data_IF_791394997842
#
_entry.id   IF_791394997842
#
_cell.length_a   1.000
_cell.length_b   1.000
_cell.length_c   1.000
_cell.angle_alpha   90.00
_cell.angle_beta   90.00
_cell.angle_gamma   90.00
#
_symmetry.space_group_name_H-M   'P 1'
#
loop_
_entity.id
_entity.type
_entity.pdbx_description
1 polymer ?
#
# COMPACT_ATOMS: atom_id res chain seq x y z
N UNK A 1 13.41 -115.46 17.54
CA UNK A 1 13.55 -114.19 16.89
C UNK A 1 12.97 -113.05 17.17
N UNK A 2 13.01 -112.16 18.10
CA UNK A 2 14.47 -111.54 17.19
C UNK A 2 13.42 -109.52 17.07
N UNK A 3 13.05 -108.97 17.75
CA UNK A 3 13.33 -107.32 18.02
C UNK A 3 13.55 -106.65 19.38
N UNK A 4 13.49 -107.15 20.50
CA UNK A 4 14.31 -106.82 21.84
C UNK A 4 16.10 -107.01 22.03
N UNK A 5 16.52 -107.02 20.76
CA UNK A 5 18.24 -106.95 20.98
C UNK A 5 18.52 -105.58 20.27
N UNK A 6 17.94 -104.81 19.71
CA UNK A 6 18.45 -103.79 18.61
C UNK A 6 18.33 -102.34 19.70
N UNK A 7 16.96 -102.04 20.17
CA UNK A 7 16.45 -101.15 20.82
C UNK A 7 17.07 -100.42 22.47
N UNK A 8 17.74 -101.84 22.60
CA UNK A 8 17.76 -101.74 24.59
C UNK A 8 19.51 -101.13 24.55
N UNK A 9 20.41 -101.11 23.58
CA UNK A 9 21.55 -100.86 23.84
C UNK A 9 22.08 -99.68 23.31
N UNK A 10 21.41 -98.52 22.87
CA UNK A 10 21.28 -96.90 22.57
C UNK A 10 20.84 -95.95 23.25
N UNK A 11 20.34 -96.00 24.00
CA UNK A 11 19.55 -95.52 25.08
C UNK A 11 20.15 -95.31 26.55
N UNK A 12 20.79 -96.59 26.97
CA UNK A 12 21.56 -96.87 28.19
C UNK A 12 23.17 -96.33 28.34
N UNK A 13 23.51 -95.69 26.95
CA UNK A 13 24.91 -95.10 26.86
C UNK A 13 24.91 -93.13 26.74
N UNK A 14 23.90 -92.55 26.91
CA UNK A 14 23.74 -91.20 27.00
C UNK A 14 22.95 -90.35 28.17
N UNK A 15 22.38 -90.86 28.84
CA UNK A 15 21.99 -90.27 30.34
C UNK A 15 23.02 -90.61 31.59
N UNK A 16 24.12 -91.11 31.60
CA UNK A 16 24.92 -90.82 32.46
C UNK A 16 26.13 -89.53 32.17
N UNK A 17 26.04 -88.80 32.00
CA UNK A 17 26.62 -87.66 31.90
C UNK A 17 26.09 -86.26 32.65
N UNK A 18 26.48 -85.84 33.83
CA UNK A 18 27.00 -84.93 34.32
C UNK A 18 25.72 -83.68 34.24
N UNK A 19 25.18 -83.81 35.43
CA UNK A 19 24.67 -82.90 36.12
C UNK A 19 25.01 -82.73 37.35
N UNK A 20 26.69 -82.86 37.41
CA UNK A 20 27.24 -82.16 38.51
C UNK A 20 26.51 -80.60 38.11
N UNK A 21 25.59 -79.83 38.89
CA UNK A 21 25.39 -78.77 38.25
C UNK A 21 26.26 -77.49 39.47
N UNK A 22 27.14 -77.39 38.87
CA UNK A 22 28.07 -76.16 39.48
C UNK A 22 27.48 -75.29 39.35
N UNK A 23 26.96 -74.39 40.58
CA UNK A 23 26.63 -73.70 41.12
C UNK A 23 27.28 -72.53 40.66
N UNK A 24 26.55 -71.79 39.35
CA UNK A 24 27.32 -70.54 39.14
C UNK A 24 26.86 -69.64 39.89
N UNK A 25 28.04 -69.40 40.83
CA UNK A 25 27.67 -68.05 41.36
C UNK A 25 28.34 -67.38 40.33
N UNK A 26 27.17 -66.11 39.77
CA UNK A 26 26.83 -64.82 39.56
C UNK A 26 27.82 -64.26 41.00
N UNK A 27 28.81 -63.12 40.51
CA UNK A 27 28.74 -62.33 41.39
C UNK A 27 28.05 -61.16 40.80
N UNK A 28 27.23 -60.98 42.18
CA UNK A 28 26.06 -59.77 42.04
C UNK A 28 26.92 -58.34 42.06
N UNK A 29 27.60 -58.04 41.10
CA UNK A 29 27.99 -56.86 41.08
C UNK A 29 27.67 -56.60 39.97
N UNK A 30 26.87 -55.24 39.79
CA UNK A 30 26.24 -54.74 41.07
C UNK A 30 25.51 -55.32 41.73
N UNK A 31 25.22 -54.76 43.42
CA UNK A 31 24.19 -55.52 44.27
C UNK A 31 22.86 -55.50 43.73
N UNK A 32 21.76 -55.95 44.41
CA UNK A 32 20.42 -55.24 43.99
C UNK A 32 19.68 -54.15 44.31
N UNK A 33 20.52 -53.29 44.49
CA UNK A 33 19.96 -51.83 43.94
C UNK A 33 20.89 -51.67 42.81
N UNK A 34 21.75 -51.81 42.34
CA UNK A 34 22.61 -51.35 41.82
C UNK A 34 24.10 -50.09 41.65
N UNK A 35 24.43 -50.57 43.21
CA UNK A 35 25.87 -50.27 43.80
C UNK A 35 26.25 -51.60 43.55
N UNK A 36 27.82 -50.72 43.19
CA UNK A 36 29.12 -51.48 43.01
C UNK A 36 29.73 -51.06 44.28
N UNK A 37 30.09 -52.34 45.61
CA UNK A 37 30.88 -52.39 46.42
C UNK A 37 32.19 -52.26 46.45
N UNK A 38 33.36 -51.54 47.23
CA UNK A 38 34.65 -51.55 46.47
C UNK A 38 35.05 -51.12 48.10
N UNK A 39 36.57 -51.96 48.39
CA UNK A 39 37.92 -51.07 49.43
C UNK A 39 39.10 -50.51 48.67
N UNK A 40 39.17 -49.74 49.01
CA UNK A 40 40.93 -48.85 48.43
C UNK A 40 41.38 -48.73 49.37
N UNK A 41 43.10 -48.88 49.33
CA UNK A 41 43.93 -48.94 50.19
C UNK A 41 44.16 -47.11 50.03
N UNK A 42 44.20 -46.38 51.05
CA UNK A 42 44.49 -45.08 50.85
C UNK A 42 45.88 -44.54 50.68
N UNK A 43 47.30 -46.14 51.58
CA UNK A 43 48.31 -45.67 51.63
C UNK A 43 49.10 -45.94 50.10
N UNK A 44 48.27 -46.99 49.20
CA UNK A 44 48.71 -47.81 48.26
C UNK A 44 47.67 -47.11 47.07
N UNK A 45 46.66 -46.68 47.27
CA UNK A 45 46.10 -46.17 46.10
C UNK A 45 45.24 -47.95 45.84
N UNK A 46 45.43 -48.88 46.34
CA UNK A 46 44.63 -49.84 45.07
C UNK A 46 43.48 -50.35 45.71
N UNK A 47 42.54 -50.55 44.64
CA UNK A 47 41.15 -50.82 44.89
C UNK A 47 41.00 -51.24 43.91
N UNK A 48 40.00 -52.94 44.84
CA UNK A 48 39.33 -54.07 44.87
C UNK A 48 38.02 -53.86 44.81
N UNK A 49 37.29 -54.34 44.63
CA UNK A 49 35.80 -54.62 44.09
C UNK A 49 35.31 -55.87 44.98
N UNK A 50 34.77 -55.44 45.70
CA UNK A 50 34.08 -56.37 47.12
C UNK A 50 32.58 -57.30 46.33
N UNK A 51 32.38 -58.35 46.94
CA UNK A 51 30.91 -59.13 46.48
C UNK A 51 30.43 -58.53 48.85
N UNK A 52 28.88 -57.89 48.28
CA UNK A 52 28.66 -58.03 49.77
C UNK A 52 27.44 -59.11 50.04
N UNK A 53 27.51 -60.22 49.19
CA UNK A 53 26.59 -61.32 49.37
C UNK A 53 27.44 -62.09 50.37
N UNK A 54 26.44 -62.16 51.56
CA UNK A 54 26.94 -62.89 52.46
C UNK A 54 27.46 -64.58 52.62
N UNK A 55 26.47 -64.94 51.26
CA UNK A 55 26.92 -66.02 50.75
C UNK A 55 27.78 -66.01 49.37
N UNK A 56 28.14 -65.52 48.85
CA UNK A 56 29.06 -65.32 48.12
C UNK A 56 30.61 -65.95 47.96
N UNK A 57 31.11 -66.34 46.79
CA UNK A 57 32.51 -66.80 47.00
C UNK A 57 33.85 -65.56 47.43
N UNK A 58 33.28 -64.90 47.18
CA UNK A 58 34.47 -63.49 47.82
C UNK A 58 33.72 -61.96 49.10
N UNK A 59 33.78 -63.15 50.16
CA UNK A 59 32.97 -62.47 50.91
C UNK A 59 33.86 -61.58 51.55
N UNK A 60 34.11 -60.31 51.21
CA UNK A 60 35.09 -58.82 50.86
C UNK A 60 34.35 -57.83 52.09
N UNK A 61 34.86 -58.00 53.29
CA UNK A 61 35.30 -56.62 54.00
C UNK A 61 36.50 -56.70 54.01
N UNK A 62 36.14 -54.88 53.96
CA UNK A 62 37.69 -54.00 54.14
C UNK A 62 38.56 -54.45 54.61
N UNK A 63 40.11 -54.89 54.31
CA UNK A 63 40.62 -54.94 55.54
C UNK A 63 41.26 -54.07 56.43
N UNK A 64 42.15 -54.33 57.64
CA UNK A 64 42.48 -53.14 58.18
C UNK A 64 42.76 -51.71 58.02
N UNK A 65 43.49 -52.27 56.54
CA UNK A 65 44.11 -51.31 55.95
C UNK A 65 43.34 -50.27 54.66
N UNK A 66 41.91 -50.86 54.79
CA UNK A 66 41.59 -50.35 53.71
C UNK A 66 40.07 -49.51 53.88
N UNK A 67 39.66 -48.63 53.15
CA UNK A 67 38.32 -48.14 53.24
C UNK A 67 37.42 -48.21 52.07
N UNK A 68 36.22 -48.13 52.67
CA UNK A 68 34.87 -48.61 52.17
C UNK A 68 34.55 -47.28 50.95
N UNK A 69 34.16 -48.04 49.43
CA UNK A 69 34.01 -46.75 48.60
C UNK A 69 32.94 -47.36 47.73
N UNK A 70 32.27 -46.79 47.70
CA UNK A 70 30.88 -47.15 47.05
C UNK A 70 30.53 -46.54 45.50
N UNK A 71 30.35 -46.90 44.17
CA UNK A 71 29.67 -46.51 43.31
C UNK A 71 28.54 -46.99 42.48
N UNK A 72 27.62 -46.35 42.18
CA UNK A 72 26.35 -46.66 41.28
C UNK A 72 27.01 -46.72 39.89
N UNK A 73 26.23 -48.09 39.41
CA UNK A 73 27.05 -48.62 38.08
C UNK A 73 26.16 -47.16 36.94
N UNK A 74 25.20 -46.47 37.19
CA UNK A 74 24.70 -45.43 36.22
C UNK A 74 24.77 -44.00 37.11
N UNK A 75 25.65 -43.11 36.30
CA UNK A 75 25.45 -41.26 36.86
C UNK A 75 24.38 -40.31 36.78
N UNK A 76 24.09 -39.92 37.48
CA UNK A 76 22.80 -38.59 37.52
C UNK A 76 22.24 -38.89 35.98
N UNK A 77 20.97 -38.00 35.87
CA UNK A 77 20.31 -37.62 34.25
C UNK A 77 21.30 -36.15 34.26
N UNK A 78 21.87 -36.19 33.10
CA UNK A 78 22.15 -34.54 32.96
C UNK A 78 21.45 -33.44 33.09
N UNK A 79 21.70 -32.16 33.01
CA UNK A 79 20.60 -31.35 33.60
C UNK A 79 19.99 -31.10 32.11
N UNK A 80 18.75 -30.70 32.32
CA UNK A 80 18.14 -30.19 31.17
C UNK A 80 18.75 -29.21 29.73
N UNK A 81 18.71 -29.44 28.53
CA UNK A 81 19.51 -28.13 27.75
C UNK A 81 18.84 -27.10 27.63
N UNK A 82 19.66 -25.64 27.67
CA UNK A 82 19.10 -24.45 28.07
C UNK A 82 17.67 -24.94 26.70
N UNK A 83 17.02 -23.98 26.96
CA UNK A 83 16.02 -23.41 26.29
C UNK A 83 16.61 -22.46 24.90
N UNK A 84 16.04 -22.91 23.22
CA UNK A 84 16.20 -22.74 22.25
C UNK A 84 15.79 -20.97 22.35
N UNK A 85 16.75 -20.31 21.39
CA UNK A 85 16.78 -18.95 21.26
C UNK A 85 15.26 -18.33 20.18
N UNK A 86 15.05 -17.26 20.94
CA UNK A 86 13.60 -16.73 20.32
C UNK A 86 14.10 -16.64 18.55
N UNK A 87 13.13 -17.31 17.82
CA UNK A 87 12.99 -16.75 16.73
C UNK A 87 13.61 -15.43 16.00
N UNK A 88 13.72 -14.61 15.07
CA UNK A 88 13.81 -13.47 14.23
C UNK A 88 13.06 -13.15 14.41
N UNK A 89 12.04 -11.85 14.39
CA UNK A 89 11.23 -10.83 14.04
C UNK A 89 11.41 -11.17 12.91
N UNK A 90 9.45 -11.42 11.91
CA UNK A 90 9.58 -11.25 10.87
C UNK A 90 9.83 -9.98 9.79
N UNK A 91 10.45 -9.69 8.46
CA UNK A 91 10.90 -8.72 7.81
C UNK A 91 9.33 -7.71 7.42
N UNK A 92 10.07 -6.51 7.75
CA UNK A 92 8.77 -5.73 7.91
C UNK A 92 7.79 -6.05 6.35
N UNK A 93 6.90 -5.53 6.26
CA UNK A 93 5.92 -5.78 5.17
C UNK A 93 6.40 -4.83 4.22
N UNK A 94 6.65 -4.95 2.44
CA UNK A 94 6.31 -3.59 1.78
C UNK A 94 5.27 -2.89 1.56
N UNK A 95 6.08 -1.42 1.21
CA UNK A 95 5.33 -0.50 1.24
C UNK A 95 3.91 -1.10 0.08
N UNK A 96 2.99 -0.23 0.24
CA UNK A 96 1.73 -0.50 -0.54
C UNK A 96 2.00 0.18 -1.65
N UNK A 97 1.33 -0.10 -3.00
CA UNK A 97 1.76 0.35 -4.54
C UNK A 97 0.66 2.55 -4.65
N UNK A 98 0.95 2.92 -5.32
CA UNK A 98 0.65 4.51 -5.31
C UNK A 98 -0.86 4.70 -5.51
N UNK A 99 -1.07 5.36 -5.44
CA UNK A 99 -2.84 5.50 -5.58
C UNK A 99 -2.78 5.66 -6.97
N UNK A 100 -4.17 5.62 -7.65
CA UNK A 100 -4.54 6.21 -8.84
C UNK A 100 -4.53 7.18 -9.29
N UNK A 101 -4.01 7.52 -10.64
CA UNK A 101 -4.34 9.18 -10.77
C UNK A 101 -5.62 9.74 -10.47
N UNK A 102 -5.69 11.29 -9.96
CA UNK A 102 -6.66 12.04 -9.97
C UNK A 102 -7.61 11.97 -11.31
N UNK A 103 -9.15 12.25 -11.34
CA UNK A 103 -10.29 12.62 -12.38
C UNK A 103 -9.44 13.95 -12.89
N UNK A 104 -9.63 13.32 -14.08
CA UNK A 104 -9.56 14.91 -15.05
C UNK A 104 -10.59 16.14 -14.62
N UNK A 105 -9.91 17.22 -14.72
CA UNK A 105 -10.86 18.50 -14.37
C UNK A 105 -11.98 18.89 -15.22
N UNK A 106 -13.13 19.54 -15.04
CA UNK A 106 -14.21 19.46 -15.55
C UNK A 106 -14.15 20.52 -16.79
N UNK A 107 -14.49 20.32 -17.84
CA UNK A 107 -14.57 21.59 -19.07
C UNK A 107 -14.16 22.78 -18.69
N UNK A 108 -13.69 23.44 -19.50
CA UNK A 108 -13.56 24.81 -19.73
C UNK A 108 -14.98 25.43 -20.20
N UNK A 109 -15.64 26.90 -19.74
CA UNK A 109 -16.75 27.27 -20.37
C UNK A 109 -16.60 27.76 -21.56
N UNK A 110 -18.23 27.32 -22.46
CA UNK A 110 -17.97 28.21 -23.31
C UNK A 110 -17.11 29.80 -24.15
N UNK A 111 -17.00 30.07 -24.77
CA UNK A 111 -16.66 31.20 -25.09
C UNK A 111 -17.98 32.03 -25.08
N UNK A 112 -17.87 32.97 -24.60
CA UNK A 112 -18.81 34.31 -24.85
C UNK A 112 -18.88 34.91 -26.66
N UNK A 113 -19.83 34.75 -27.48
CA UNK A 113 -19.62 35.20 -28.48
C UNK A 113 -19.29 37.31 -28.82
N UNK A 114 -18.51 37.54 -29.48
CA UNK A 114 -17.96 39.38 -29.34
C UNK A 114 -17.98 39.24 -31.05
N UNK A 115 -18.83 40.72 -31.30
CA UNK A 115 -18.84 41.36 -32.63
C UNK A 115 -18.77 42.99 -32.58
N UNK A 116 -17.46 43.40 -32.73
CA UNK A 116 -16.95 44.73 -32.70
C UNK A 116 -16.63 45.43 -34.69
N UNK A 117 -16.67 46.54 -34.49
CA UNK A 117 -16.95 47.59 -35.34
C UNK A 117 -15.73 48.57 -35.29
N UNK A 118 -15.74 49.37 -36.16
CA UNK A 118 -15.22 50.30 -36.71
C UNK A 118 -15.85 51.28 -37.55
N UNK A 119 -16.70 52.37 -37.44
CA UNK A 119 -17.85 53.37 -38.12
C UNK A 119 -17.11 54.55 -38.29
N UNK A 120 -16.83 55.01 -39.76
CA UNK A 120 -16.72 56.46 -39.88
C UNK A 120 -17.87 57.16 -39.82
N UNK A 121 -17.65 58.60 -39.97
CA UNK A 121 -18.30 59.67 -39.69
C UNK A 121 -19.32 59.86 -40.39
N UNK A 122 -19.75 59.28 -41.61
CA UNK A 122 -20.34 59.58 -43.04
C UNK A 122 -20.73 57.80 -42.54
N UNK A 123 -20.80 56.92 -41.40
CA UNK A 123 -21.52 55.49 -41.35
C UNK A 123 -21.65 54.38 -42.09
N UNK A 124 -19.87 54.90 -43.07
CA UNK A 124 -18.98 53.41 -43.48
C UNK A 124 -17.97 52.20 -42.51
N UNK A 125 -18.51 51.35 -42.79
CA UNK A 125 -17.31 50.12 -42.45
C UNK A 125 -16.41 50.04 -42.32
N UNK A 126 -15.35 50.47 -41.44
CA UNK A 126 -13.54 51.05 -41.57
C UNK A 126 -13.73 49.45 -41.16
N UNK A 127 -14.04 48.67 -40.16
CA UNK A 127 -13.34 46.78 -39.50
C UNK A 127 -14.40 46.71 -39.19
N UNK A 128 -14.65 45.20 -38.94
CA UNK A 128 -15.62 44.18 -38.32
C UNK A 128 -16.78 43.59 -39.52
N UNK A 129 -17.52 42.77 -39.19
CA UNK A 129 -18.46 42.37 -39.89
C UNK A 129 -19.55 41.61 -39.03
N UNK A 130 -20.53 41.31 -40.15
CA UNK A 130 -21.94 40.75 -39.32
C UNK A 130 -22.29 41.21 -38.56
N UNK A 131 -22.60 42.66 -38.96
CA UNK A 131 -24.02 43.70 -39.12
C UNK A 131 -23.69 44.95 -40.15
N UNK A 132 -24.62 45.90 -40.29
CA UNK A 132 -25.06 46.62 -40.99
C UNK A 132 -24.96 48.16 -40.53
N UNK A 133 -24.32 48.83 -40.74
CA UNK A 133 -24.82 50.35 -40.48
C UNK A 133 -25.62 51.03 -41.14
N UNK A 134 -26.64 52.20 -41.00
CA UNK A 134 -27.11 53.04 -41.51
C UNK A 134 -27.17 54.38 -40.77
N UNK A 135 -26.31 55.23 -41.57
CA UNK A 135 -26.28 56.89 -41.21
C UNK A 135 -27.87 57.61 -41.36
N UNK A 136 -28.28 57.18 -40.02
CA UNK A 136 -29.90 57.89 -39.48
C UNK A 136 -29.87 59.17 -40.04
N UNK A 137 -29.10 59.74 -39.66
CA UNK A 137 -28.89 61.78 -39.56
C UNK A 137 -27.44 62.16 -38.56
N UNK A 138 -27.54 63.49 -38.88
CA UNK A 138 -26.49 64.11 -38.02
C UNK A 138 -25.85 62.87 -36.53
N UNK A 139 -24.88 62.74 -36.10
CA UNK A 139 -24.54 61.87 -35.33
C UNK A 139 -25.61 60.80 -34.74
N UNK A 140 -26.39 60.38 -35.62
CA UNK A 140 -27.04 58.74 -35.35
C UNK A 140 -26.63 58.30 -36.04
N UNK A 141 -26.67 56.89 -35.82
CA UNK A 141 -26.21 55.36 -36.74
C UNK A 141 -26.47 54.30 -35.86
N UNK A 142 -27.74 53.72 -36.77
CA UNK A 142 -28.41 52.38 -36.70
C UNK A 142 -27.65 51.44 -36.96
N UNK A 143 -26.94 50.92 -36.18
CA UNK A 143 -26.54 49.21 -36.63
C UNK A 143 -27.86 48.37 -35.96
N UNK A 144 -27.67 47.53 -37.30
CA UNK A 144 -28.47 46.21 -37.68
C UNK A 144 -27.45 44.73 -37.32
N UNK A 145 -27.88 43.90 -36.49
CA UNK A 145 -26.98 42.77 -36.24
C UNK A 145 -28.20 41.50 -37.00
N UNK A 146 -27.97 41.09 -37.80
CA UNK A 146 -28.84 39.92 -38.44
C UNK A 146 -29.05 38.75 -37.63
N UNK A 147 -30.53 37.76 -37.93
CA UNK A 147 -30.80 37.07 -37.14
C UNK A 147 -29.79 35.97 -37.03
N UNK A 148 -29.89 34.71 -35.70
CA UNK A 148 -28.86 33.92 -35.32
C UNK A 148 -27.67 34.53 -35.48
N UNK A 149 -27.00 36.11 -35.66
CA UNK A 149 -25.46 36.60 -34.44
C UNK A 149 -25.76 36.00 -33.58
N UNK A 150 -27.05 36.10 -32.39
CA UNK A 150 -26.82 35.46 -31.16
C UNK A 150 -27.66 34.05 -30.87
N UNK A 151 -27.54 33.83 -29.69
CA UNK A 151 -27.72 32.23 -29.66
C UNK A 151 -29.25 32.57 -28.96
N UNK A 152 -30.43 31.82 -29.30
CA UNK A 152 -31.96 32.14 -28.98
C UNK A 152 -31.96 32.42 -27.43
N UNK A 153 -32.60 33.60 -27.54
CA UNK A 153 -32.83 34.53 -25.73
C UNK A 153 -31.57 35.23 -25.01
N UNK A 154 -30.67 35.22 -25.83
CA UNK A 154 -29.96 36.41 -25.66
C UNK A 154 -30.04 37.44 -26.28
N UNK A 155 -29.41 38.94 -24.95
CA UNK A 155 -29.81 39.96 -25.43
C UNK A 155 -27.97 40.46 -25.52
N UNK A 156 -27.12 41.00 -26.36
CA UNK A 156 -25.66 41.70 -26.54
C UNK A 156 -25.76 42.66 -25.99
N UNK A 157 -24.77 42.35 -24.79
CA UNK A 157 -24.35 43.72 -23.86
C UNK A 157 -23.76 44.70 -25.54
N UNK A 158 -24.02 45.82 -25.09
CA UNK A 158 -23.34 47.04 -26.53
C UNK A 158 -22.44 47.98 -25.77
N UNK A 159 -21.58 48.06 -26.10
CA UNK A 159 -20.45 49.15 -25.26
C UNK A 159 -20.37 50.40 -26.98
N UNK A 160 -20.11 51.47 -27.10
CA UNK A 160 -19.85 52.27 -28.27
C UNK A 160 -18.73 53.53 -27.75
N UNK A 161 -17.38 53.43 -28.56
CA UNK A 161 -16.52 54.80 -27.98
C UNK A 161 -15.94 55.86 -29.61
N UNK A 162 -16.17 57.03 -28.93
CA UNK A 162 -15.92 57.66 -29.83
C UNK A 162 -14.11 57.58 -29.90
N UNK A 163 -13.36 57.65 -31.81
CA UNK A 163 -12.70 57.49 -32.10
C UNK A 163 -11.77 58.37 -32.02
N UNK A 164 -11.93 59.99 -31.87
CA UNK A 164 -11.77 61.26 -32.17
C UNK A 164 -12.02 61.89 -30.93
N UNK A 165 -11.22 62.82 -30.17
CA UNK A 165 -12.10 64.10 -29.58
C UNK A 165 -12.83 64.27 -28.17
N UNK A 166 -13.06 64.72 -28.12
CA UNK A 166 -13.60 64.48 -26.17
C UNK A 166 -15.25 64.68 -26.57
N UNK A 167 -15.82 63.81 -27.40
CA UNK A 167 -17.27 63.43 -27.76
C UNK A 167 -17.50 62.10 -27.24
N UNK A 168 -18.95 61.97 -26.64
CA UNK A 168 -19.70 60.81 -26.31
C UNK A 168 -20.51 59.78 -27.08
N UNK A 169 -20.85 58.52 -26.80
CA UNK A 169 -21.83 57.70 -27.21
C UNK A 169 -22.74 57.80 -26.35
N UNK A 170 -23.99 57.89 -27.07
CA UNK A 170 -24.82 57.03 -26.37
C UNK A 170 -25.44 56.03 -26.93
N UNK A 171 -26.04 55.12 -26.08
CA UNK A 171 -26.89 54.05 -26.78
C UNK A 171 -28.39 53.59 -26.84
N UNK A 172 -28.90 53.87 -27.29
CA UNK A 172 -30.38 53.54 -27.25
C UNK A 172 -30.47 51.96 -26.83
N UNK A 173 -31.23 51.51 -25.44
CA UNK A 173 -31.80 50.17 -25.64
C UNK A 173 -31.72 49.48 -26.83
N UNK A 174 -30.68 48.05 -26.66
CA UNK A 174 -30.91 47.13 -27.59
C UNK A 174 -31.86 46.46 -28.05
N UNK A 175 -32.66 46.43 -29.66
CA UNK A 175 -34.21 46.43 -29.82
C UNK A 175 -34.19 45.52 -30.88
N UNK A 176 -35.20 44.41 -30.55
CA UNK A 176 -35.67 43.21 -31.10
C UNK A 176 -36.21 43.72 -32.55
N UNK A 177 -36.10 43.55 -33.74
CA UNK A 177 -37.00 43.75 -35.05
C UNK A 177 -37.75 42.65 -35.41
N UNK A 178 -37.60 42.06 -34.80
CA UNK A 178 -37.74 40.53 -34.99
C UNK A 178 -37.23 39.33 -35.48
N UNK A 179 -37.70 38.30 -36.04
CA UNK A 179 -37.04 36.39 -36.20
C UNK A 179 -35.59 37.25 -35.91
N UNK A 180 -35.09 37.74 -34.16
CA UNK A 180 -33.65 37.26 -33.83
C UNK A 180 -32.60 38.66 -34.74
N UNK A 181 -33.08 39.73 -35.38
CA UNK A 181 -32.57 40.59 -35.68
C UNK A 181 -32.78 41.59 -34.92
N UNK A 182 -31.41 42.10 -34.18
CA UNK A 182 -30.83 43.28 -33.11
C UNK A 182 -30.87 44.49 -34.05
N UNK A 183 -31.28 45.82 -33.68
CA UNK A 183 -30.85 46.72 -33.77
C UNK A 183 -30.62 47.80 -32.37
N UNK A 184 -29.53 48.35 -32.66
CA UNK A 184 -28.97 49.46 -31.70
C UNK A 184 -28.60 50.85 -32.52
N UNK A 185 -29.29 51.93 -32.41
CA UNK A 185 -29.06 53.06 -32.36
C UNK A 185 -28.31 53.74 -31.39
N UNK A 186 -26.84 54.63 -31.92
CA UNK A 186 -25.55 55.22 -31.75
C UNK A 186 -26.19 56.56 -32.07
N UNK A 187 -26.13 57.80 -30.85
CA UNK A 187 -25.64 58.62 -31.08
C UNK A 187 -24.65 59.56 -30.64
N UNK A 188 -23.66 60.37 -31.63
CA UNK A 188 -22.80 60.66 -31.19
C UNK A 188 -22.51 62.08 -30.84
N UNK A 189 -22.24 62.54 -29.76
CA UNK A 189 -22.13 63.98 -29.06
C UNK A 189 -21.10 64.74 -28.67
N UNK A 190 -21.18 65.89 -29.10
CA UNK A 190 -20.31 67.30 -28.71
C UNK A 190 -20.35 67.68 -27.69
N UNK A 191 -19.77 67.71 -26.97
CA UNK A 191 -19.92 68.91 -25.73
C UNK A 191 -19.67 70.08 -25.76
N UNK A 192 -20.96 71.19 -26.05
CA UNK A 192 -20.84 72.46 -26.01
C UNK A 192 -21.15 73.27 -24.83
N UNK A 193 -20.69 73.92 -23.89
CA UNK A 193 -20.34 74.86 -22.89
C UNK A 193 -22.18 75.86 -22.42
N UNK A 194 -22.21 76.25 -24.32
CA UNK A 194 -22.89 77.54 -24.50
C UNK A 194 -24.59 76.79 -25.14
N UNK A 195 -24.68 75.84 -25.59
CA UNK A 195 -25.93 75.67 -26.42
C UNK A 195 -26.35 74.01 -26.11
N UNK A 196 -25.97 73.23 -25.13
CA UNK A 196 -26.30 72.08 -24.55
C UNK A 196 -25.45 71.31 -25.97
N UNK A 197 -25.53 69.58 -25.68
CA UNK A 197 -24.77 68.60 -26.23
C UNK A 197 -25.27 68.73 -27.61
N UNK A 198 -24.95 68.48 -28.71
CA UNK A 198 -25.19 68.27 -29.88
C UNK A 198 -25.14 67.18 -30.90
N UNK A 199 -25.76 67.00 -31.54
CA UNK A 199 -25.42 65.91 -32.20
C UNK A 199 -24.41 65.82 -33.45
N UNK A 200 -23.64 64.99 -33.62
CA UNK A 200 -22.42 65.40 -34.55
C UNK A 200 -21.94 63.87 -35.31
N UNK A 201 -21.69 63.93 -36.15
CA UNK A 201 -20.92 63.29 -37.71
C UNK A 201 -19.75 63.11 -36.75
N UNK A 202 -19.29 62.10 -36.39
CA UNK A 202 -17.86 61.13 -35.80
C UNK A 202 -17.72 59.64 -36.01
N UNK A 203 -16.22 59.24 -35.80
CA UNK A 203 -16.39 57.84 -35.91
C UNK A 203 -16.25 57.72 -34.79
N UNK A 204 -16.68 56.15 -34.70
CA UNK A 204 -16.13 55.46 -33.32
C UNK A 204 -16.26 53.94 -33.28
N UNK A 205 -16.24 53.31 -32.48
CA UNK A 205 -15.93 51.56 -32.27
C UNK A 205 -17.16 51.37 -31.67
N UNK A 206 -17.45 50.25 -31.15
CA UNK A 206 -18.17 49.36 -30.76
C UNK A 206 -17.94 47.92 -30.46
N UNK A 207 -18.12 47.65 -29.34
CA UNK A 207 -18.36 45.89 -28.87
C UNK A 207 -20.33 45.89 -28.72
N UNK A 208 -20.43 44.24 -29.14
CA UNK A 208 -21.06 44.20 -28.83
C UNK A 208 -20.95 42.65 -28.06
N UNK A 209 -21.45 41.95 -26.94
CA UNK A 209 -21.00 40.77 -26.34
C UNK A 209 -22.10 39.96 -26.15
N UNK A 210 -21.68 38.43 -25.94
CA UNK A 210 -23.28 37.99 -25.68
C UNK A 210 -23.47 38.24 -24.00
N UNK A 211 -24.28 38.02 -23.04
CA UNK A 211 -24.61 38.00 -21.94
C UNK A 211 -24.85 36.92 -22.10
#
# INVERSE_FOLDING_TARGET
MNRTRRLLLTVVAAGAFLAVGAGIAYASIPDGDGVIHGCYNPETGALRVIDSDPLGPVKGECGAAEKPLNWNQKGPAGPAGPQGQQGIPGPQGTRGPSGPPGPSGPPGAAAKKTVSGVITANGGVRAGSGFTVTHAGSGIYDLVFPAGTWPAGTVPAFVATCNDGPFYTFTDPVELLGNGTFRVRVFVWAPNAVAGPTLVDRAFSFSATQT
#
